data_IF_963376038117
#
_entry.id   IF_963376038117
#
_cell.length_a   1.000
_cell.length_b   1.000
_cell.length_c   1.000
_cell.angle_alpha   90.00
_cell.angle_beta   90.00
_cell.angle_gamma   90.00
#
_symmetry.space_group_name_H-M   'P 1'
#
loop_
_entity.id
_entity.type
_entity.pdbx_description
1 polymer ?
#
# COMPACT_ATOMS: atom_id res chain seq x y z
N UNK A 1 -13.96 1.61 -27.82
CA UNK A 1 -12.83 2.86 -28.00
C UNK A 1 -12.70 3.14 -26.88
N UNK A 2 -11.33 3.42 -26.67
CA UNK A 2 -10.70 4.03 -25.12
C UNK A 2 -11.06 5.79 -25.35
N UNK A 3 -11.34 6.26 -24.28
CA UNK A 3 -11.39 8.03 -24.45
C UNK A 3 -9.65 8.73 -25.03
N UNK A 4 -9.54 9.17 -25.83
CA UNK A 4 -8.47 9.90 -26.42
C UNK A 4 -7.36 10.63 -25.50
N UNK A 5 -8.52 11.27 -24.48
CA UNK A 5 -8.23 12.29 -23.41
C UNK A 5 -7.26 10.80 -22.08
N UNK A 6 -7.88 10.10 -21.75
CA UNK A 6 -7.15 8.97 -21.04
C UNK A 6 -5.57 8.55 -21.62
N UNK A 7 -4.87 8.56 -21.29
CA UNK A 7 -3.24 8.24 -21.44
C UNK A 7 -2.57 7.40 -20.75
N UNK A 8 -3.25 7.41 -18.52
CA UNK A 8 -2.50 6.18 -18.15
C UNK A 8 -4.16 5.99 -17.15
N UNK A 9 -4.12 4.80 -16.63
CA UNK A 9 -5.00 4.27 -15.71
C UNK A 9 -4.25 3.63 -14.54
N UNK A 10 -4.45 4.19 -13.09
CA UNK A 10 -2.72 3.70 -12.47
C UNK A 10 -4.35 2.56 -12.02
N UNK A 11 -3.71 1.41 -11.31
CA UNK A 11 -4.68 0.41 -10.68
C UNK A 11 -3.54 0.02 -9.44
N UNK A 12 -4.67 0.25 -8.33
CA UNK A 12 -3.41 0.36 -7.53
C UNK A 12 -4.09 -1.05 -6.59
N UNK A 13 -2.85 -2.02 -6.29
CA UNK A 13 -2.75 -3.61 -5.22
C UNK A 13 -3.71 -3.54 -4.19
N UNK A 14 -5.15 -4.40 -4.00
CA UNK A 14 -5.49 -4.37 -3.11
C UNK A 14 -4.95 -4.86 -1.56
N UNK A 15 -5.53 -4.07 -1.06
CA UNK A 15 -4.76 -4.57 0.57
C UNK A 15 -5.84 -5.28 1.30
N UNK A 16 -4.73 -6.02 1.82
CA UNK A 16 -5.24 -6.88 2.88
C UNK A 16 -6.73 -6.70 3.76
N UNK A 17 -7.10 -7.57 4.79
CA UNK A 17 -7.30 -7.10 5.97
C UNK A 17 -6.83 -7.74 7.14
N UNK A 18 -6.20 -6.71 7.89
CA UNK A 18 -5.49 -7.36 8.83
C UNK A 18 -5.76 -7.80 10.20
N UNK A 19 -5.42 -8.57 10.81
CA UNK A 19 -5.35 -9.58 11.92
C UNK A 19 -6.04 -8.71 13.17
N UNK A 20 -5.67 -7.43 13.23
CA UNK A 20 -6.14 -6.56 14.63
C UNK A 20 -5.84 -5.28 13.96
N UNK A 21 -6.30 -3.94 14.98
CA UNK A 21 -6.16 -2.76 14.75
C UNK A 21 -4.83 -2.16 15.05
N UNK A 22 -3.90 -1.34 14.67
CA UNK A 22 -2.79 -1.41 14.62
C UNK A 22 -2.53 -0.29 15.47
N UNK A 23 -3.23 0.98 15.12
CA UNK A 23 -2.75 1.75 15.86
C UNK A 23 -3.29 1.77 17.83
N UNK A 24 -4.77 1.48 17.72
CA UNK A 24 -4.96 0.80 19.48
C UNK A 24 -3.79 -0.05 20.15
N UNK A 25 -3.29 -1.15 19.13
CA UNK A 25 -2.60 -1.91 19.52
C UNK A 25 -0.85 -1.10 20.18
N UNK A 26 -0.66 -0.43 19.50
CA UNK A 26 0.57 0.33 19.60
C UNK A 26 0.52 1.21 20.40
N UNK A 27 -0.73 1.86 20.86
CA UNK A 27 -0.72 2.94 22.17
C UNK A 27 -1.37 1.93 23.20
N UNK A 28 -1.97 1.07 23.25
CA UNK A 28 -2.11 0.47 24.68
C UNK A 28 0.06 -0.11 24.93
N UNK A 29 0.20 -0.70 23.60
CA UNK A 29 1.85 -1.21 24.22
C UNK A 29 2.49 0.26 24.57
N UNK A 30 2.64 1.30 24.37
CA UNK A 30 3.38 2.47 24.28
C UNK A 30 3.51 3.12 25.78
N UNK A 31 1.50 3.20 26.24
CA UNK A 31 1.27 3.25 27.47
C UNK A 31 1.30 2.56 28.38
N UNK A 32 2.20 0.97 28.18
CA UNK A 32 2.21 0.61 29.34
C UNK A 32 4.61 0.52 29.32
N UNK A 33 4.86 0.83 28.66
CA UNK A 33 6.34 0.57 28.12
C UNK A 33 6.82 -0.47 27.79
N UNK A 34 5.69 -0.95 26.95
CA UNK A 34 6.18 -2.15 26.45
C UNK A 34 6.73 -2.17 24.44
N UNK A 35 7.79 -3.34 24.36
CA UNK A 35 8.20 -3.38 23.14
C UNK A 35 7.01 -3.16 21.95
N UNK A 36 7.77 -3.00 21.15
CA UNK A 36 6.84 -2.38 19.55
C UNK A 36 6.79 -3.65 18.91
N UNK A 37 7.75 -4.71 19.01
CA UNK A 37 8.32 -5.26 18.18
C UNK A 37 7.21 -6.61 17.66
N UNK A 38 6.10 -6.30 18.52
CA UNK A 38 4.78 -7.52 17.66
C UNK A 38 3.97 -6.77 16.60
N UNK A 39 4.86 -5.33 16.48
CA UNK A 39 3.58 -4.59 15.49
C UNK A 39 3.79 -4.98 14.44
N UNK A 40 3.88 -6.02 13.85
CA UNK A 40 3.84 -6.34 12.29
C UNK A 40 2.91 -6.72 11.70
N UNK A 41 2.71 -7.13 10.57
CA UNK A 41 2.05 -7.73 9.53
C UNK A 41 3.52 -8.51 8.83
N UNK A 42 2.77 -10.19 8.62
CA UNK A 42 3.47 -11.15 8.39
C UNK A 42 3.39 -10.63 6.50
N UNK A 43 4.45 -10.89 5.78
CA UNK A 43 4.20 -10.81 4.12
C UNK A 43 3.87 -12.13 3.73
N UNK A 44 4.01 -13.49 4.27
CA UNK A 44 3.11 -14.43 3.91
C UNK A 44 1.52 -14.44 4.14
N UNK A 45 1.25 -13.68 4.63
CA UNK A 45 -0.65 -13.63 5.31
C UNK A 45 -0.93 -12.39 3.96
N UNK A 46 -0.17 -11.28 3.91
CA UNK A 46 -0.42 -10.54 3.02
C UNK A 46 -0.59 -11.08 1.69
N UNK A 47 0.29 -11.93 1.23
CA UNK A 47 0.60 -12.37 0.02
C UNK A 47 -0.68 -13.58 -0.14
N UNK A 48 -1.26 -14.30 0.82
CA UNK A 48 -2.07 -15.14 0.39
C UNK A 48 -3.68 -14.41 0.82
N UNK A 49 -3.78 -13.34 0.85
CA UNK A 49 -4.95 -12.31 1.04
C UNK A 49 -5.20 -11.68 -0.28
N UNK A 50 -3.77 -10.98 -0.82
CA UNK A 50 -3.77 -10.16 -1.49
C UNK A 50 -3.55 -10.79 -3.02
N UNK A 51 -2.70 -11.72 -3.37
CA UNK A 51 -2.22 -12.37 -4.86
C UNK A 51 -3.19 -12.41 -5.64
N UNK A 52 -4.39 -13.71 -4.76
CA UNK A 52 -5.77 -14.09 -5.71
C UNK A 52 -6.46 -12.88 -6.29
N UNK A 53 -6.68 -11.92 -5.92
CA UNK A 53 -7.42 -10.45 -5.89
C UNK A 53 -6.14 -10.15 -7.80
N UNK A 54 -4.67 -9.76 -6.65
CA UNK A 54 -3.83 -9.14 -7.58
C UNK A 54 -3.76 -9.80 -9.39
N UNK A 55 -3.17 -11.45 -8.70
CA UNK A 55 -3.35 -11.68 -10.07
C UNK A 55 -4.55 -11.83 -11.01
N UNK A 56 -5.79 -11.73 -10.79
CA UNK A 56 -6.47 -11.87 -11.77
C UNK A 56 -6.75 -10.38 -12.43
N UNK A 57 -6.47 -8.97 -11.54
CA UNK A 57 -6.23 -7.71 -11.97
C UNK A 57 -5.09 -7.94 -13.00
N UNK A 58 -3.95 -8.16 -12.60
CA UNK A 58 -3.26 -8.01 -13.51
C UNK A 58 -3.08 -9.01 -14.85
N UNK A 59 -4.02 -10.27 -14.95
CA UNK A 59 -4.10 -10.78 -16.13
C UNK A 59 -5.09 -9.88 -16.69
N UNK A 60 -6.57 -9.54 -16.28
CA UNK A 60 -7.13 -8.38 -17.01
C UNK A 60 -6.54 -7.00 -17.82
N UNK A 61 -5.33 -6.72 -16.87
CA UNK A 61 -4.73 -5.64 -17.46
C UNK A 61 -4.00 -5.75 -18.48
N UNK A 62 -3.54 -7.03 -19.26
CA UNK A 62 -2.73 -7.59 -20.10
C UNK A 62 -3.26 -7.23 -21.35
N UNK A 63 -4.39 -7.08 -21.73
CA UNK A 63 -5.24 -6.21 -22.36
C UNK A 63 -5.54 -5.03 -22.39
N UNK A 64 -5.01 -4.11 -21.52
CA UNK A 64 -4.87 -2.65 -20.99
C UNK A 64 -3.73 -1.92 -21.54
N UNK A 65 -3.17 -1.59 -22.49
CA UNK A 65 -1.85 -1.19 -22.42
C UNK A 65 -1.72 0.30 -21.93
N UNK A 66 -2.50 1.16 -21.49
CA UNK A 66 -2.71 2.34 -20.45
C UNK A 66 -2.52 2.07 -19.27
N UNK A 67 -2.48 0.47 -18.32
CA UNK A 67 -3.31 0.58 -17.29
C UNK A 67 -1.46 0.52 -16.65
N UNK A 68 -1.54 0.88 -15.62
CA UNK A 68 -0.41 0.97 -14.59
C UNK A 68 -0.33 0.40 -13.58
N UNK A 69 -0.04 -0.83 -12.90
CA UNK A 69 0.12 -1.66 -12.14
C UNK A 69 0.79 -0.75 -10.53
N UNK A 70 0.56 -0.84 -9.40
CA UNK A 70 0.61 -0.14 -8.42
C UNK A 70 1.01 -0.76 -7.27
N UNK A 71 1.46 -1.76 -7.04
CA UNK A 71 1.92 -3.31 -5.51
C UNK A 71 2.01 -1.87 -4.82
N UNK A 72 1.14 -1.63 -3.79
CA UNK A 72 0.94 -1.09 -2.60
C UNK A 72 1.84 -1.75 -1.37
N UNK A 73 2.27 -3.32 -1.72
CA UNK A 73 2.86 -3.87 -0.78
C UNK A 73 4.77 -3.39 -0.82
N UNK A 74 5.02 -3.20 -1.74
CA UNK A 74 6.23 -2.78 -2.34
C UNK A 74 6.83 -1.34 -1.47
N UNK A 75 6.03 -0.53 -0.38
CA UNK A 75 5.95 0.35 0.23
C UNK A 75 5.48 0.04 1.44
N UNK A 76 5.07 -1.07 1.96
CA UNK A 76 4.73 -1.11 3.58
C UNK A 76 5.93 -2.52 3.88
N UNK A 77 6.04 -3.57 2.82
CA UNK A 77 6.69 -4.20 3.27
C UNK A 77 8.26 -4.81 2.90
N UNK A 78 9.03 -4.67 3.66
CA UNK A 78 10.56 -5.52 3.47
C UNK A 78 10.98 -6.54 3.77
N UNK A 79 11.18 -7.88 3.24
CA UNK A 79 11.56 -8.83 3.23
C UNK A 79 9.98 -9.67 3.71
N UNK A 80 10.31 -10.43 5.03
CA UNK A 80 9.17 -11.34 5.41
C UNK A 80 8.33 -10.42 6.59
N UNK A 81 8.92 -9.02 6.84
CA UNK A 81 7.89 -8.43 7.81
C UNK A 81 6.94 -6.81 6.76
N UNK A 82 5.68 -6.42 6.84
CA UNK A 82 5.40 -5.57 6.65
C UNK A 82 4.95 -4.43 8.00
N UNK A 83 5.27 -3.06 7.72
CA UNK A 83 5.23 -2.54 8.77
C UNK A 83 4.17 -1.83 8.77
N UNK A 84 3.32 -1.49 9.80
CA UNK A 84 2.12 -1.05 10.35
C UNK A 84 2.36 -0.16 11.26
N UNK A 85 3.52 0.84 11.71
CA UNK A 85 3.57 1.80 11.72
C UNK A 85 5.14 2.61 11.56
N UNK A 86 5.51 3.38 11.57
CA UNK A 86 6.74 4.02 11.36
C UNK A 86 7.38 4.16 12.61
N UNK A 87 8.93 3.61 12.80
CA UNK A 87 9.56 2.95 13.66
C UNK A 87 10.05 4.28 14.97
N UNK A 88 10.37 5.23 13.74
CA UNK A 88 11.23 6.88 14.55
C UNK A 88 10.20 7.69 14.83
N UNK A 89 8.52 7.93 14.75
CA UNK A 89 7.67 8.56 15.17
C UNK A 89 6.54 7.69 15.85
N UNK A 90 6.61 6.76 15.98
CA UNK A 90 5.49 5.78 16.51
C UNK A 90 4.38 5.84 16.15
N UNK A 91 4.12 6.48 14.74
CA UNK A 91 2.71 6.78 14.34
C UNK A 91 2.31 5.49 13.50
N UNK A 92 1.05 5.07 13.58
CA UNK A 92 0.84 4.41 12.77
C UNK A 92 0.43 4.24 11.38
N UNK A 93 0.45 3.30 10.76
CA UNK A 93 -0.01 3.71 9.20
C UNK A 93 -1.41 3.09 8.78
N UNK A 94 -1.46 2.45 10.08
CA UNK A 94 -3.45 2.13 9.69
C UNK A 94 -4.38 3.05 10.63
N UNK A 95 -5.19 3.10 10.88
CA UNK A 95 -6.48 3.63 11.67
C UNK A 95 -7.07 2.43 12.02
N UNK A 96 -7.68 1.60 11.68
CA UNK A 96 -8.09 0.65 11.64
C UNK A 96 -7.56 -0.76 11.00
N UNK A 97 -8.20 -2.15 11.21
CA UNK A 97 -7.89 -3.15 10.10
C UNK A 97 -7.53 -3.27 8.57
N UNK A 98 -8.23 -2.16 7.73
CA UNK A 98 -8.10 -1.93 6.32
C UNK A 98 -7.67 -0.99 5.67
N UNK A 99 -7.67 0.62 6.78
CA UNK A 99 -7.80 1.46 6.34
C UNK A 99 -6.31 2.30 6.54
N UNK A 100 -5.58 2.42 5.79
CA UNK A 100 -4.05 3.83 5.84
C UNK A 100 -4.66 5.14 6.71
N UNK A 101 -3.94 5.43 7.82
CA UNK A 101 -4.04 6.33 8.30
C UNK A 101 -3.16 7.51 7.02
N UNK A 102 -3.77 8.92 7.75
CA UNK A 102 -2.95 9.92 6.92
C UNK A 102 -1.70 9.97 6.64
N UNK A 103 -0.83 9.64 7.54
CA UNK A 103 0.60 8.97 8.03
C UNK A 103 1.28 8.04 6.97
N UNK A 104 0.24 6.81 7.01
CA UNK A 104 0.11 5.75 5.90
C UNK A 104 -0.20 6.13 4.43
N UNK A 105 -1.09 7.25 4.02
CA UNK A 105 -1.24 7.60 3.09
C UNK A 105 0.58 8.85 2.35
N UNK A 106 0.91 9.51 3.25
CA UNK A 106 1.90 10.11 3.28
C UNK A 106 3.03 9.39 2.90
N UNK A 107 3.11 8.01 3.20
CA UNK A 107 4.43 7.32 3.03
C UNK A 107 4.26 6.85 1.61
N UNK A 108 2.70 6.87 0.78
CA UNK A 108 2.75 6.50 -0.65
C UNK A 108 2.85 7.55 -1.71
N UNK A 109 2.41 8.32 -1.09
CA UNK A 109 2.36 10.17 -1.43
C UNK A 109 2.99 10.08 -2.63
N UNK A 110 4.31 10.42 -2.30
CA UNK A 110 5.66 10.61 -3.06
C UNK A 110 5.98 9.84 -4.58
N UNK A 111 5.96 8.70 -4.50
CA UNK A 111 5.71 7.60 -5.35
C UNK A 111 4.88 7.80 -6.51
N UNK A 112 3.61 8.05 -5.68
CA UNK A 112 2.14 8.06 -6.91
C UNK A 112 2.72 9.63 -7.28
N UNK A 113 2.86 10.43 -6.80
CA UNK A 113 3.48 11.92 -7.36
C UNK A 113 4.37 11.65 -8.61
N UNK A 114 5.69 10.67 -8.42
CA UNK A 114 6.11 10.45 -9.06
C UNK A 114 5.99 9.85 -10.24
N UNK A 115 5.29 8.95 -10.46
CA UNK A 115 4.56 8.04 -11.66
C UNK A 115 3.48 8.93 -12.50
N UNK A 116 3.10 9.23 -11.20
CA UNK A 116 1.51 10.57 -12.32
C UNK A 116 2.59 11.25 -13.11
N UNK A 117 3.51 12.47 -12.12
CA UNK A 117 3.95 13.34 -12.94
C UNK A 117 5.00 12.94 -14.00
N UNK A 118 6.00 11.49 -14.15
CA UNK A 118 6.62 10.98 -15.24
C UNK A 118 5.66 10.32 -16.28
N UNK A 119 4.47 10.27 -15.90
CA UNK A 119 3.00 9.56 -16.91
C UNK A 119 2.89 11.02 -17.77
N UNK A 120 3.09 12.02 -16.73
CA UNK A 120 2.23 13.30 -17.62
C UNK A 120 3.52 14.15 -18.32
N UNK A 121 4.68 14.00 -18.31
CA UNK A 121 5.69 14.25 -18.93
C UNK A 121 5.96 13.68 -20.51
N UNK A 122 5.81 12.34 -20.15
CA UNK A 122 5.39 11.35 -21.56
C UNK A 122 4.61 12.06 -22.36
N UNK A 123 3.76 12.48 -22.24
CA UNK A 123 2.29 13.12 -23.09
C UNK A 123 2.62 14.85 -23.67
N UNK A 124 3.62 15.09 -23.59
CA UNK A 124 4.46 16.77 -24.30
C UNK A 124 5.55 16.68 -25.04
N UNK A 125 5.72 15.39 -25.07
CA UNK A 125 6.89 14.89 -26.46
C UNK A 125 6.06 13.98 -27.13
#
# INVERSE_FOLDING_TARGET
>A
MWSPHVKNIFVIEPHPKLDYHPAPKLAQLLSQNMPTDEVFYKYESWKNQVDPAWNRILAAMKSCPKCVPIPIRDFFCKGEVCDLYEEKTKLSLYCDAGHFSPHGVERIVPTLQEKFNNAIKNLKQ
#
